data_IF_212031793270
#
_entry.id   IF_212031793270
#
_cell.length_a   1.000
_cell.length_b   1.000
_cell.length_c   1.000
_cell.angle_alpha   90.00
_cell.angle_beta   90.00
_cell.angle_gamma   90.00
#
_symmetry.space_group_name_H-M   'P 1'
#
loop_
_entity.id
_entity.type
_entity.pdbx_description
1 polymer ?
#
# COMPACT_ATOMS: atom_id res chain seq x y z
N UNK A 1 -2.10 -39.53 7.17
CA UNK A 1 -1.68 -40.48 6.47
C UNK A 1 -2.63 -40.00 5.23
N UNK A 2 -1.30 -40.19 4.21
CA UNK A 2 -1.64 -39.74 2.64
C UNK A 2 -0.60 -40.53 1.97
N UNK A 3 -1.81 -41.52 0.80
CA UNK A 3 -1.12 -42.24 0.00
C UNK A 3 -0.71 -41.80 -1.44
N UNK A 4 0.31 -41.99 -2.31
CA UNK A 4 0.67 -41.69 -3.23
C UNK A 4 0.67 -42.31 -4.17
N UNK A 5 0.25 -41.92 -5.67
CA UNK A 5 0.34 -42.33 -6.94
C UNK A 5 -0.39 -41.78 -7.97
N UNK A 6 0.76 -41.65 -9.28
CA UNK A 6 0.50 -41.34 -10.37
C UNK A 6 1.43 -41.26 -11.16
N UNK A 7 1.99 -42.19 -11.82
CA UNK A 7 3.07 -41.82 -12.79
C UNK A 7 2.68 -40.69 -14.15
N UNK A 8 3.86 -39.76 -14.22
CA UNK A 8 3.54 -38.71 -15.46
C UNK A 8 4.81 -39.04 -15.95
N UNK A 9 4.27 -39.64 -17.45
CA UNK A 9 5.88 -39.92 -18.47
C UNK A 9 6.31 -38.26 -19.33
N UNK A 10 6.99 -37.87 -19.66
CA UNK A 10 7.80 -36.89 -19.94
C UNK A 10 7.66 -37.26 -21.36
N UNK A 11 7.06 -36.17 -22.34
CA UNK A 11 7.52 -36.13 -23.76
C UNK A 11 9.14 -35.07 -23.96
N UNK A 12 9.93 -35.19 -25.08
CA UNK A 12 10.54 -34.66 -25.70
C UNK A 12 10.30 -32.71 -26.14
N UNK A 13 10.04 -32.27 -26.14
CA UNK A 13 9.94 -30.96 -26.83
C UNK A 13 11.18 -30.71 -28.03
N UNK A 14 11.13 -30.45 -28.84
CA UNK A 14 12.19 -30.43 -29.79
C UNK A 14 12.88 -29.39 -30.14
N UNK A 15 14.32 -29.22 -29.99
CA UNK A 15 15.25 -28.08 -29.34
C UNK A 15 15.80 -27.38 -30.45
N UNK A 16 15.52 -25.88 -29.85
CA UNK A 16 16.22 -24.86 -30.86
C UNK A 16 17.44 -24.77 -30.38
N UNK A 17 17.77 -24.91 -31.63
CA UNK A 17 19.62 -23.84 -32.07
C UNK A 17 20.15 -22.91 -31.11
N UNK A 18 20.79 -23.04 -29.84
CA UNK A 18 21.46 -22.04 -28.82
C UNK A 18 22.30 -21.16 -30.58
N UNK A 19 21.60 -19.84 -30.00
CA UNK A 19 22.21 -18.21 -31.13
C UNK A 19 24.18 -18.31 -30.38
N UNK A 20 24.90 -18.73 -31.29
CA UNK A 20 26.33 -18.66 -31.03
C UNK A 20 26.73 -17.64 -30.23
N UNK A 21 27.84 -17.46 -29.94
CA UNK A 21 28.57 -15.82 -29.57
C UNK A 21 28.76 -15.19 -30.60
N UNK A 22 29.09 -15.20 -31.43
CA UNK A 22 29.25 -14.59 -32.82
C UNK A 22 28.00 -13.71 -33.23
N UNK A 23 27.02 -14.07 -32.99
CA UNK A 23 25.89 -13.13 -33.67
C UNK A 23 25.23 -12.40 -32.71
N UNK A 24 25.45 -12.42 -31.35
CA UNK A 24 24.76 -11.43 -29.75
C UNK A 24 26.09 -9.98 -30.20
N UNK A 25 27.26 -10.49 -30.53
CA UNK A 25 28.26 -9.16 -30.65
C UNK A 25 28.18 -8.00 -31.87
N UNK A 26 26.89 -8.47 -33.11
CA UNK A 26 26.93 -7.62 -34.29
C UNK A 26 25.65 -6.52 -33.99
N UNK A 27 24.90 -6.76 -32.53
CA UNK A 27 23.52 -5.82 -32.44
C UNK A 27 24.02 -4.90 -31.86
N UNK A 28 24.68 -4.46 -30.69
CA UNK A 28 25.44 -4.31 -29.39
C UNK A 28 25.80 -2.73 -29.91
N UNK A 29 25.14 -1.62 -30.06
CA UNK A 29 25.85 -0.47 -29.81
C UNK A 29 26.55 -0.33 -28.64
N UNK A 30 27.32 0.21 -28.13
CA UNK A 30 28.07 0.17 -26.87
C UNK A 30 27.99 1.31 -26.00
N UNK A 31 26.39 1.24 -25.17
CA UNK A 31 26.73 2.37 -24.15
C UNK A 31 27.62 2.46 -23.45
N UNK A 32 28.34 3.39 -23.48
CA UNK A 32 29.14 3.59 -22.24
C UNK A 32 28.64 3.81 -21.04
N UNK A 33 28.04 3.07 -20.34
CA UNK A 33 27.97 3.00 -19.07
C UNK A 33 28.77 3.54 -17.87
N UNK A 34 28.67 4.76 -17.51
CA UNK A 34 29.96 4.47 -16.24
C UNK A 34 29.79 4.09 -15.14
N UNK A 35 30.78 3.62 -14.91
CA UNK A 35 30.97 3.14 -13.18
C UNK A 35 30.05 3.67 -12.38
N UNK A 36 30.20 5.05 -12.13
CA UNK A 36 28.98 5.79 -11.47
C UNK A 36 27.90 5.54 -11.95
N UNK A 37 27.06 5.26 -13.00
CA UNK A 37 25.70 4.75 -13.54
C UNK A 37 25.14 3.48 -12.55
N UNK A 38 26.12 2.60 -12.47
CA UNK A 38 26.09 1.37 -11.74
C UNK A 38 26.45 1.29 -10.10
N UNK A 39 26.78 2.55 -9.47
CA UNK A 39 26.69 2.92 -7.98
C UNK A 39 27.68 1.80 -7.63
N UNK A 40 28.96 1.42 -8.42
CA UNK A 40 30.23 1.09 -7.84
C UNK A 40 31.00 1.90 -7.11
N UNK A 41 31.28 1.81 -6.04
CA UNK A 41 32.68 2.63 -5.38
C UNK A 41 31.45 3.11 -4.40
N UNK A 42 30.03 2.91 -3.89
CA UNK A 42 29.21 3.40 -2.47
C UNK A 42 28.88 5.10 -2.75
N UNK A 43 29.31 5.89 -3.99
CA UNK A 43 28.91 6.83 -4.37
C UNK A 43 27.21 7.05 -4.67
N UNK A 44 26.57 7.29 -4.09
CA UNK A 44 25.13 7.30 -4.27
C UNK A 44 24.54 8.56 -5.05
N UNK A 45 24.54 8.42 -6.50
CA UNK A 45 24.06 9.50 -7.43
C UNK A 45 23.43 10.13 -6.81
N UNK A 46 23.02 11.45 -7.58
CA UNK A 46 22.24 12.83 -7.07
C UNK A 46 21.02 12.48 -7.14
N UNK A 47 20.45 11.41 -8.46
CA UNK A 47 19.68 10.79 -8.64
C UNK A 47 18.96 9.25 -7.94
N UNK A 48 19.76 9.07 -6.97
CA UNK A 48 20.18 8.37 -6.16
C UNK A 48 18.95 8.24 -4.62
N UNK A 49 17.89 8.63 -4.75
CA UNK A 49 16.86 9.33 -3.58
C UNK A 49 16.19 8.64 -3.97
N UNK A 50 14.99 7.73 -3.58
CA UNK A 50 13.71 7.54 -3.72
C UNK A 50 12.58 8.86 -3.66
N UNK A 51 12.29 8.87 -4.64
CA UNK A 51 11.43 10.28 -4.74
C UNK A 51 9.72 9.81 -4.34
N UNK A 52 9.44 10.49 -3.13
CA UNK A 52 7.63 9.71 -2.65
C UNK A 52 7.49 11.14 -2.79
N UNK A 53 6.03 10.85 -2.97
CA UNK A 53 4.88 11.60 -2.80
C UNK A 53 3.91 11.08 -1.65
N UNK A 54 3.27 12.06 -0.81
CA UNK A 54 3.06 11.85 0.26
C UNK A 54 1.13 12.14 0.02
N UNK A 55 0.06 11.15 -0.28
CA UNK A 55 -1.28 11.47 -0.66
C UNK A 55 -2.02 11.20 0.64
N UNK A 56 -2.92 12.06 1.34
CA UNK A 56 -3.41 12.30 2.67
C UNK A 56 -2.54 12.53 3.48
N UNK A 57 -2.13 13.54 3.88
CA UNK A 57 -1.43 14.02 5.04
C UNK A 57 -2.26 14.60 6.22
N UNK A 58 -3.07 14.35 6.54
CA UNK A 58 -3.77 14.35 7.97
C UNK A 58 -3.17 13.33 9.05
N UNK A 59 -3.71 12.78 10.03
CA UNK A 59 -2.97 12.06 11.23
C UNK A 59 -2.11 11.11 10.75
N UNK A 60 -2.26 9.65 10.37
CA UNK A 60 -1.38 8.95 9.83
C UNK A 60 -0.29 9.41 8.81
N UNK A 61 -0.81 10.11 7.99
CA UNK A 61 0.26 10.46 6.98
C UNK A 61 0.81 11.08 7.07
N UNK A 62 1.02 11.76 8.10
CA UNK A 62 2.19 13.17 8.76
C UNK A 62 3.26 12.39 9.71
N UNK A 63 2.57 11.21 10.62
CA UNK A 63 3.23 10.57 10.96
C UNK A 63 3.91 9.52 9.99
N UNK A 64 3.58 9.23 9.03
CA UNK A 64 4.52 8.24 8.27
C UNK A 64 5.26 9.32 7.33
N UNK A 65 5.15 10.47 7.13
CA UNK A 65 5.98 11.66 6.23
C UNK A 65 7.44 11.69 7.07
N UNK A 66 6.89 11.78 8.85
CA UNK A 66 7.92 12.17 9.40
C UNK A 66 9.29 11.54 9.65
N UNK A 67 8.30 10.06 9.22
CA UNK A 67 9.33 8.72 9.74
C UNK A 67 10.17 8.32 8.07
N UNK A 68 9.87 8.90 7.12
CA UNK A 68 10.15 9.02 5.98
C UNK A 68 11.55 9.97 5.84
N UNK A 69 11.04 11.53 5.71
CA UNK A 69 12.18 12.30 6.15
C UNK A 69 13.41 11.66 7.05
N UNK A 70 13.29 11.26 8.22
CA UNK A 70 14.42 10.99 9.16
C UNK A 70 15.51 9.90 7.63
N UNK A 71 14.67 9.39 6.45
CA UNK A 71 15.87 8.18 5.91
C UNK A 71 16.41 9.86 4.86
N UNK A 72 17.42 9.45 4.75
CA UNK A 72 18.55 10.18 4.09
C UNK A 72 18.61 9.71 2.48
N UNK A 73 18.04 8.81 2.32
CA UNK A 73 17.71 7.90 0.95
C UNK A 73 16.41 8.41 0.31
N UNK A 74 15.40 8.94 1.03
CA UNK A 74 14.18 9.46 0.82
C UNK A 74 14.05 11.05 0.69
N UNK A 75 14.08 11.07 -0.49
CA UNK A 75 13.54 12.54 -0.65
C UNK A 75 11.89 12.81 -1.36
N UNK A 76 10.85 13.45 -0.22
CA UNK A 76 9.52 14.26 -0.40
C UNK A 76 9.54 15.13 -1.29
N UNK A 77 8.90 15.32 -2.74
CA UNK A 77 8.81 15.65 -3.81
C UNK A 77 7.38 16.28 -4.04
N UNK A 78 6.57 15.79 -3.32
CA UNK A 78 4.97 16.54 -3.40
C UNK A 78 4.42 16.15 -2.13
N UNK A 79 3.29 16.87 -1.72
CA UNK A 79 2.36 16.43 -1.15
C UNK A 79 1.18 16.70 -1.66
N UNK A 80 -0.32 16.39 -1.21
CA UNK A 80 -1.35 16.27 -1.85
C UNK A 80 -2.15 15.91 -0.12
N UNK A 81 -3.33 16.95 -0.41
CA UNK A 81 -4.54 16.49 0.63
C UNK A 81 -5.59 17.68 0.56
N UNK A 82 -7.07 17.13 0.03
CA UNK A 82 -7.96 17.99 0.14
C UNK A 82 -8.15 18.75 1.21
N UNK A 83 -8.10 18.59 2.58
CA UNK A 83 -7.69 19.50 3.23
C UNK A 83 -6.38 20.86 3.39
N UNK A 84 -6.71 21.75 3.38
CA UNK A 84 -5.40 22.91 2.74
C UNK A 84 -4.69 22.89 4.22
N UNK A 85 -5.43 22.80 5.56
CA UNK A 85 -4.81 23.01 6.42
C UNK A 85 -3.65 21.94 6.40
N UNK A 86 -4.02 20.95 6.71
CA UNK A 86 -3.36 19.37 6.35
C UNK A 86 -1.83 19.39 5.35
N UNK A 87 -2.21 19.50 4.10
CA UNK A 87 -1.33 19.90 3.29
C UNK A 87 -0.37 20.74 3.41
N UNK A 88 -0.63 22.29 3.91
CA UNK A 88 0.16 23.73 3.99
C UNK A 88 1.12 23.27 5.58
N UNK A 89 0.46 22.75 6.54
CA UNK A 89 1.26 21.42 7.47
C UNK A 89 2.52 20.89 6.94
N UNK A 90 1.89 19.95 6.18
CA UNK A 90 2.72 18.90 5.60
C UNK A 90 3.97 19.39 4.97
N UNK A 91 3.33 20.26 4.16
CA UNK A 91 4.37 20.99 2.56
C UNK A 91 5.42 21.87 3.73
N UNK A 92 4.82 22.53 4.67
CA UNK A 92 6.31 23.09 5.68
C UNK A 92 6.83 22.15 6.56
N UNK A 93 6.40 21.13 7.13
CA UNK A 93 6.85 20.31 7.46
C UNK A 93 8.59 19.63 6.41
N UNK A 94 7.73 19.37 5.05
CA UNK A 94 8.94 18.68 4.24
C UNK A 94 9.44 19.86 3.46
N UNK A 95 9.27 20.72 3.67
CA UNK A 95 9.83 21.55 2.80
C UNK A 95 9.99 22.18 1.74
N UNK A 96 8.78 21.16 0.66
CA UNK A 96 8.69 21.17 -0.76
C UNK A 96 8.07 22.38 -1.08
N UNK A 97 8.07 22.73 -2.73
CA UNK A 97 7.82 24.00 -2.85
C UNK A 97 6.06 24.25 -2.90
N UNK A 98 5.48 25.10 -2.58
CA UNK A 98 4.14 25.52 -2.90
C UNK A 98 3.37 24.84 -4.43
N UNK A 99 4.19 25.37 -5.55
CA UNK A 99 3.78 24.46 -6.52
C UNK A 99 3.93 23.01 -6.48
N UNK A 100 4.42 22.00 -5.47
CA UNK A 100 4.47 21.08 -5.17
C UNK A 100 3.60 20.59 -4.34
N UNK A 101 2.56 20.94 -3.90
CA UNK A 101 1.35 20.91 -3.37
C UNK A 101 0.26 21.14 -3.98
N UNK A 102 -0.28 19.42 -4.09
CA UNK A 102 -1.51 19.61 -5.10
C UNK A 102 -3.04 19.24 -3.89
N UNK A 103 -4.01 19.38 -4.50
CA UNK A 103 -5.46 19.32 -3.89
C UNK A 103 -5.78 17.89 -4.48
N UNK A 104 -5.62 17.35 -5.86
CA UNK A 104 -6.29 16.28 -6.40
C UNK A 104 -4.70 15.52 -6.55
N UNK A 105 -5.15 14.11 -5.96
CA UNK A 105 -4.66 12.79 -6.34
C UNK A 105 -3.91 12.60 -7.35
N UNK A 106 -4.42 12.67 -8.44
CA UNK A 106 -4.57 12.29 -10.20
C UNK A 106 -3.33 13.16 -10.66
N UNK A 107 -3.02 14.32 -9.90
CA UNK A 107 -2.02 15.24 -10.30
C UNK A 107 -0.49 14.99 -10.16
N UNK A 108 -0.80 14.00 -8.66
CA UNK A 108 0.39 13.57 -8.21
C UNK A 108 0.91 12.25 -9.10
N UNK A 109 -0.08 11.46 -9.46
CA UNK A 109 -0.29 9.88 -10.06
C UNK A 109 0.57 10.22 -11.63
N UNK A 110 0.01 11.65 -12.09
CA UNK A 110 0.96 12.08 -13.06
C UNK A 110 1.98 12.15 -13.18
N UNK A 111 2.44 12.36 -12.80
CA UNK A 111 3.93 12.51 -11.97
C UNK A 111 4.79 11.59 -12.33
N UNK A 112 5.54 11.45 -13.46
CA UNK A 112 6.85 9.79 -13.48
C UNK A 112 7.89 9.93 -12.76
N UNK A 113 7.82 10.88 -11.42
CA UNK A 113 9.28 11.30 -10.59
C UNK A 113 8.65 10.63 -9.06
N UNK A 114 7.70 9.67 -8.71
CA UNK A 114 7.30 9.19 -7.76
C UNK A 114 6.90 7.45 -7.47
N UNK A 115 7.60 7.28 -6.12
CA UNK A 115 8.06 5.88 -6.29
C UNK A 115 7.24 5.16 -5.38
N UNK A 116 6.90 3.85 -4.98
CA UNK A 116 5.95 3.15 -4.02
C UNK A 116 6.33 1.80 -3.24
N UNK A 117 5.75 2.11 -2.15
CA UNK A 117 6.44 1.50 -0.77
C UNK A 117 5.96 -0.08 -0.56
N UNK A 118 7.29 -0.78 -0.47
CA UNK A 118 7.31 -2.44 0.42
C UNK A 118 9.16 -2.26 1.21
N UNK A 119 9.32 -1.09 1.59
CA UNK A 119 10.76 -0.81 1.92
C UNK A 119 11.04 -0.74 3.62
N UNK A 120 10.31 -1.63 4.35
CA UNK A 120 10.25 -1.75 5.44
C UNK A 120 11.07 -2.70 5.83
N UNK A 121 12.59 -2.59 6.28
CA UNK A 121 13.48 -3.08 6.76
C UNK A 121 13.41 -4.48 7.28
N UNK A 122 12.47 -4.14 8.76
CA UNK A 122 11.76 -5.90 9.05
C UNK A 122 11.22 -6.91 8.15
N UNK A 123 10.62 -5.96 7.89
CA UNK A 123 9.19 -6.88 6.36
C UNK A 123 10.15 -7.52 5.88
N UNK A 124 10.71 -6.87 5.31
CA UNK A 124 12.00 -7.55 3.99
C UNK A 124 13.11 -8.57 4.33
N UNK A 125 13.53 -8.51 6.06
CA UNK A 125 14.26 -9.45 6.12
C UNK A 125 13.78 -10.91 6.74
N UNK A 126 12.22 -10.47 7.14
CA UNK A 126 10.74 -11.67 7.03
C UNK A 126 10.93 -12.20 5.60
N UNK A 127 10.32 -11.38 4.99
CA UNK A 127 10.06 -12.20 3.78
C UNK A 127 11.20 -12.60 3.27
N UNK A 128 12.43 -12.27 2.81
CA UNK A 128 13.59 -13.11 2.50
C UNK A 128 13.94 -14.12 3.36
N UNK A 129 13.68 -14.09 4.51
CA UNK A 129 13.78 -15.20 5.22
C UNK A 129 12.98 -16.31 4.61
N UNK A 130 11.65 -16.43 4.61
CA UNK A 130 10.60 -17.13 4.34
C UNK A 130 11.32 -17.47 3.16
N UNK A 131 11.24 -17.07 1.75
CA UNK A 131 11.23 -17.23 0.41
C UNK A 131 12.89 -17.57 0.50
N UNK A 132 14.08 -17.73 1.34
CA UNK A 132 14.87 -18.31 1.14
C UNK A 132 14.77 -20.09 1.66
N UNK A 133 13.81 -20.53 2.00
CA UNK A 133 13.48 -21.31 3.22
C UNK A 133 14.45 -21.42 3.99
N UNK A 134 14.42 -20.68 5.03
CA UNK A 134 15.15 -20.64 6.38
C UNK A 134 14.15 -21.16 7.55
N UNK A 135 12.70 -21.17 6.91
CA UNK A 135 11.92 -21.98 8.16
C UNK A 135 11.16 -23.14 7.34
N UNK A 136 11.72 -23.58 6.31
CA UNK A 136 11.37 -24.95 5.44
C UNK A 136 9.97 -24.30 4.54
N UNK A 137 9.43 -25.32 4.45
CA UNK A 137 8.24 -25.32 3.77
C UNK A 137 6.94 -24.59 4.45
N UNK A 138 6.46 -23.22 3.70
CA UNK A 138 5.55 -22.79 4.51
C UNK A 138 4.56 -23.34 4.63
N UNK A 139 3.78 -23.37 5.22
CA UNK A 139 2.29 -23.93 5.83
C UNK A 139 1.29 -23.02 5.61
N UNK A 140 1.45 -21.84 6.96
CA UNK A 140 0.33 -20.95 7.51
C UNK A 140 1.25 -19.66 7.56
N UNK A 141 0.25 -18.74 7.65
CA UNK A 141 0.49 -17.30 7.99
C UNK A 141 -0.67 -16.78 8.75
N UNK A 142 -0.54 -16.02 9.82
CA UNK A 142 -1.29 -15.74 10.58
C UNK A 142 -1.35 -13.89 10.47
N UNK A 143 -2.09 -13.23 10.39
CA UNK A 143 -2.28 -12.22 10.28
C UNK A 143 -2.83 -11.33 11.35
N UNK A 144 -2.50 -10.62 12.19
CA UNK A 144 -3.53 -9.58 13.16
C UNK A 144 -3.42 -8.71 12.83
N UNK A 145 -4.83 -7.74 13.03
CA UNK A 145 -4.67 -5.97 13.09
C UNK A 145 -4.70 -5.78 14.32
N UNK A 146 -3.98 -4.56 15.05
CA UNK A 146 -4.19 -3.93 16.17
C UNK A 146 -5.52 -3.75 16.68
N UNK A 147 -6.09 -4.05 17.17
CA UNK A 147 -7.42 -3.86 17.60
C UNK A 147 -7.88 -3.28 18.81
N UNK A 148 -7.28 -1.59 18.56
CA UNK A 148 -6.98 -0.65 19.29
C UNK A 148 -7.55 0.74 18.92
N UNK A 149 -7.76 0.63 17.53
CA UNK A 149 -8.51 2.34 17.21
C UNK A 149 -10.19 1.97 16.75
N UNK A 150 -10.39 2.65 17.68
CA UNK A 150 -12.21 3.18 17.68
C UNK A 150 -12.40 4.32 17.44
N UNK A 151 -13.68 4.88 17.21
CA UNK A 151 -14.37 6.27 17.02
C UNK A 151 -13.59 7.34 17.61
N UNK A 152 -13.14 8.06 16.38
CA UNK A 152 -12.24 9.10 17.26
C UNK A 152 -13.44 10.42 17.69
N UNK A 153 -12.91 10.99 18.76
CA UNK A 153 -14.14 12.62 18.98
C UNK A 153 -15.01 12.30 19.78
N UNK A 154 -15.43 11.29 19.96
CA UNK A 154 -16.83 11.50 20.74
C UNK A 154 -18.03 10.91 20.13
N UNK A 155 -17.95 11.01 18.76
CA UNK A 155 -19.41 10.67 18.13
C UNK A 155 -19.47 9.12 18.26
N UNK A 156 -21.18 9.39 18.52
CA UNK A 156 -22.24 7.91 18.29
C UNK A 156 -22.42 7.09 16.78
N UNK A 157 -22.05 8.06 15.94
CA UNK A 157 -22.95 7.56 14.18
C UNK A 157 -24.09 8.28 14.55
N UNK A 158 -24.82 8.99 15.30
CA UNK A 158 -26.07 8.95 15.28
C UNK A 158 -26.56 10.22 15.20
N UNK A 159 -25.49 11.12 14.88
CA UNK A 159 -25.18 12.84 14.87
C UNK A 159 -26.52 13.29 13.44
N UNK A 160 -27.10 14.43 13.79
CA UNK A 160 -27.80 14.95 12.93
C UNK A 160 -26.83 16.23 11.90
N UNK A 161 -27.09 15.84 10.89
CA UNK A 161 -26.93 16.39 9.83
C UNK A 161 -26.57 17.70 10.06
N UNK A 162 -25.44 18.67 9.49
CA UNK A 162 -24.98 20.13 10.10
C UNK A 162 -24.11 20.54 8.35
N UNK A 163 -24.32 21.86 9.31
CA UNK A 163 -23.75 22.92 7.60
C UNK A 163 -22.89 22.13 7.16
N UNK A 164 -22.16 22.76 6.00
CA UNK A 164 -20.32 22.03 5.55
C UNK A 164 -19.59 23.43 5.94
N UNK A 165 -18.73 23.30 6.53
CA UNK A 165 -18.02 23.98 7.13
C UNK A 165 -17.10 24.89 5.68
N UNK A 166 -16.74 26.06 5.51
CA UNK A 166 -16.57 27.09 4.74
C UNK A 166 -14.83 26.32 4.05
N UNK A 167 -14.25 25.51 4.96
CA UNK A 167 -12.81 25.60 4.38
C UNK A 167 -12.58 23.67 4.14
N UNK A 168 -14.09 23.26 3.98
CA UNK A 168 -14.25 21.20 3.27
C UNK A 168 -15.01 21.42 2.24
N UNK A 169 -14.46 21.23 1.01
CA UNK A 169 -15.18 20.84 -0.18
C UNK A 169 -15.32 19.45 0.03
N UNK A 170 -17.33 19.17 0.81
CA UNK A 170 -17.42 18.15 0.30
C UNK A 170 -18.28 17.53 -0.44
N UNK A 171 -18.22 17.63 -1.46
CA UNK A 171 -18.80 17.24 -3.02
C UNK A 171 -17.36 16.40 -3.47
N UNK A 172 -16.49 16.96 -3.15
CA UNK A 172 -15.00 16.70 -3.85
C UNK A 172 -14.69 15.36 -2.77
N UNK A 173 -15.02 15.83 -1.16
CA UNK A 173 -14.37 14.68 -0.19
C UNK A 173 -15.17 13.43 -0.56
N UNK A 174 -16.47 13.67 -0.55
CA UNK A 174 -17.34 12.31 -0.94
C UNK A 174 -16.81 11.41 -1.99
N UNK A 175 -16.21 12.48 -3.28
CA UNK A 175 -16.15 11.82 -4.28
C UNK A 175 -16.95 10.67 -5.03
N UNK A 176 -16.63 9.73 -5.84
CA UNK A 176 -17.44 9.20 -6.28
C UNK A 176 -18.63 8.35 -5.62
N UNK A 177 -18.82 8.25 -4.16
CA UNK A 177 -19.69 7.70 -3.00
C UNK A 177 -20.50 8.94 -3.45
N UNK A 178 -22.09 8.32 -3.10
CA UNK A 178 -23.55 8.76 -3.13
C UNK A 178 -23.14 9.44 -2.13
N UNK A 179 -24.25 11.00 -2.63
CA UNK A 179 -24.66 12.12 -2.18
C UNK A 179 -24.95 11.76 -0.83
N UNK A 180 -24.65 12.33 0.47
CA UNK A 180 -25.07 12.49 1.80
C UNK A 180 -24.84 13.59 2.72
N UNK A 181 -25.81 13.76 3.23
CA UNK A 181 -25.78 14.94 4.65
C UNK A 181 -24.54 14.97 5.64
N UNK A 182 -23.76 16.22 5.25
CA UNK A 182 -22.64 16.47 6.04
C UNK A 182 -22.65 15.93 7.60
N UNK A 183 -21.93 15.40 8.17
CA UNK A 183 -21.49 15.75 9.84
C UNK A 183 -20.25 15.27 10.20
N UNK A 184 -19.83 15.99 10.55
CA UNK A 184 -17.88 15.84 11.19
C UNK A 184 -17.76 14.29 11.80
N UNK A 185 -19.04 13.92 12.46
CA UNK A 185 -18.82 12.02 12.36
C UNK A 185 -18.44 11.36 11.30
N UNK A 186 -19.06 11.89 10.32
CA UNK A 186 -18.42 10.97 8.61
C UNK A 186 -17.33 11.13 8.24
N UNK A 187 -16.26 12.13 8.55
CA UNK A 187 -15.26 12.71 8.38
C UNK A 187 -13.93 12.49 8.58
N UNK A 188 -13.12 12.42 8.01
CA UNK A 188 -11.50 12.46 8.32
C UNK A 188 -11.12 10.96 8.73
N UNK A 189 -10.95 10.89 10.20
CA UNK A 189 -10.66 9.82 10.34
C UNK A 189 -11.73 8.23 10.78
N UNK A 190 -13.22 8.79 10.66
CA UNK A 190 -14.01 8.21 10.97
C UNK A 190 -14.47 7.51 9.82
N UNK A 191 -14.27 8.30 8.37
CA UNK A 191 -14.40 7.50 7.69
C UNK A 191 -14.54 6.15 7.13
N UNK A 192 -13.79 5.42 8.05
CA UNK A 192 -12.83 4.25 8.16
C UNK A 192 -14.27 3.31 8.68
N UNK A 193 -14.73 3.97 9.43
CA UNK A 193 -15.97 2.71 10.11
C UNK A 193 -17.19 2.89 9.32
N UNK A 194 -17.46 3.27 8.00
CA UNK A 194 -18.37 3.51 6.92
C UNK A 194 -18.13 2.55 5.76
N UNK A 195 -19.03 1.02 5.63
CA UNK A 195 -18.42 0.18 4.87
C UNK A 195 -18.39 0.95 3.54
N UNK A 196 -19.55 1.92 3.43
CA UNK A 196 -19.59 2.77 1.77
C UNK A 196 -18.31 3.22 1.39
N UNK A 197 -17.18 3.64 2.31
CA UNK A 197 -15.90 4.39 2.15
C UNK A 197 -14.97 3.66 2.77
N UNK A 198 -14.67 3.07 3.24
CA UNK A 198 -14.17 2.16 4.12
C UNK A 198 -14.37 0.89 4.62
N UNK A 199 -14.44 -0.24 4.60
CA UNK A 199 -14.60 -1.56 5.25
C UNK A 199 -14.09 -1.83 6.76
N UNK A 200 -13.45 -0.40 7.16
CA UNK A 200 -12.83 -0.41 8.49
C UNK A 200 -11.41 -1.42 8.63
N UNK A 201 -11.31 -2.01 9.18
CA UNK A 201 -9.54 -2.65 9.96
C UNK A 201 -9.16 -3.39 8.31
N UNK A 202 -10.01 -4.15 7.69
CA UNK A 202 -9.71 -5.04 6.77
C UNK A 202 -8.65 -4.15 5.47
N UNK A 203 -9.30 -3.01 4.92
CA UNK A 203 -9.18 -2.02 3.94
C UNK A 203 -7.62 -1.15 4.39
N UNK A 204 -8.02 -0.71 5.88
CA UNK A 204 -6.79 0.14 6.96
C UNK A 204 -5.29 -0.63 6.97
N UNK A 205 -5.94 -1.62 7.95
CA UNK A 205 -4.11 -2.27 8.09
C UNK A 205 -4.66 -3.52 7.51
N UNK A 206 -5.68 -4.21 6.99
CA UNK A 206 -5.58 -5.62 6.65
C UNK A 206 -5.10 -5.68 5.30
N UNK A 207 -5.56 -4.93 4.39
CA UNK A 207 -4.72 -4.76 3.02
C UNK A 207 -2.91 -4.63 3.02
N UNK A 208 -2.70 -4.20 4.20
CA UNK A 208 -1.19 -3.87 3.98
C UNK A 208 -0.63 -5.19 4.29
N UNK A 209 -1.10 -5.85 6.17
CA UNK A 209 -0.49 -6.86 6.15
C UNK A 209 -0.72 -8.37 4.92
N UNK A 210 -1.61 -8.35 4.15
CA UNK A 210 -2.30 -9.66 3.09
C UNK A 210 -1.04 -9.01 2.12
N UNK A 211 -0.60 -7.98 1.63
CA UNK A 211 0.39 -7.35 0.61
C UNK A 211 1.50 -8.03 1.24
N UNK A 212 1.90 -7.37 2.64
CA UNK A 212 3.04 -8.03 2.89
C UNK A 212 3.62 -10.07 3.08
N UNK A 213 2.30 -10.43 3.36
CA UNK A 213 1.85 -11.93 3.71
C UNK A 213 2.01 -12.62 2.43
N UNK A 214 1.20 -11.74 0.99
CA UNK A 214 1.41 -12.57 -0.09
C UNK A 214 2.81 -12.70 -0.75
N UNK A 215 3.48 -11.27 -0.61
CA UNK A 215 5.02 -11.39 -1.24
C UNK A 215 5.83 -11.95 -0.80
N UNK A 216 5.97 -11.96 1.15
CA UNK A 216 6.73 -13.04 2.07
C UNK A 216 6.33 -14.68 1.53
N UNK A 217 4.76 -14.82 1.10
CA UNK A 217 4.88 -16.42 0.49
C UNK A 217 5.46 -16.79 -0.81
N UNK A 218 5.74 -15.39 -1.23
CA UNK A 218 6.03 -15.58 -2.79
C UNK A 218 4.64 -16.03 -3.85
N UNK A 219 3.42 -14.84 -3.37
CA UNK A 219 2.21 -15.36 -4.58
C UNK A 219 1.72 -14.01 -4.78
N UNK A 220 3.05 -13.33 -5.38
CA UNK A 220 2.19 -11.95 -6.35
C UNK A 220 2.14 -12.25 -7.27
N UNK A 221 1.93 -13.08 -7.74
CA UNK A 221 1.88 -14.13 -9.53
C UNK A 221 0.57 -14.66 -8.78
N UNK A 222 -0.22 -14.69 -7.87
CA UNK A 222 -1.37 -15.72 -7.81
C UNK A 222 -2.39 -15.24 -6.98
N UNK A 223 -3.53 -15.67 -6.58
CA UNK A 223 -4.77 -14.86 -6.20
C UNK A 223 -4.97 -16.57 -4.81
N UNK A 224 -5.45 -16.38 -4.25
CA UNK A 224 -6.26 -17.24 -3.45
C UNK A 224 -7.43 -18.08 -4.29
N UNK A 225 -7.17 -19.29 -4.32
CA UNK A 225 -8.99 -20.37 -4.77
C UNK A 225 -9.89 -19.77 -3.91
N UNK A 226 -9.60 -20.27 -2.53
CA UNK A 226 -11.23 -19.63 -1.87
C UNK A 226 -10.99 -18.69 -1.00
N UNK A 227 -11.70 -18.00 -0.12
CA UNK A 227 -11.70 -16.98 0.71
C UNK A 227 -13.15 -17.05 1.20
N UNK A 228 -12.77 -17.28 2.57
CA UNK A 228 -14.07 -17.14 3.04
C UNK A 228 -14.04 -16.39 4.59
N UNK A 229 -15.03 -15.65 4.88
CA UNK A 229 -15.32 -14.99 5.86
C UNK A 229 -16.23 -15.75 7.46
N UNK A 230 -15.38 -15.33 8.28
CA UNK A 230 -16.57 -16.21 9.74
C UNK A 230 -16.59 -14.96 11.01
N UNK A 231 -17.40 -14.95 11.69
CA UNK A 231 -17.64 -14.08 13.16
C UNK A 231 -17.01 -12.75 12.85
N UNK A 232 -18.31 -12.44 11.63
CA UNK A 232 -18.15 -11.65 11.20
C UNK A 232 -19.05 -10.22 12.65
N UNK A 233 -18.48 -9.31 13.36
CA UNK A 233 -19.67 -8.45 13.97
C UNK A 233 -19.76 -6.76 13.33
N UNK A 234 -20.54 -6.47 13.32
CA UNK A 234 -20.73 -4.83 12.66
C UNK A 234 -22.01 -4.10 13.89
N UNK A 235 -21.65 -2.95 13.97
CA UNK A 235 -22.53 -2.17 14.73
C UNK A 235 -24.50 -2.34 14.24
N UNK A 236 -25.16 -2.21 15.25
CA UNK A 236 -25.90 -2.47 15.01
C UNK A 236 -27.14 -0.99 14.58
N UNK A 237 -26.56 -0.09 14.61
CA UNK A 237 -26.69 1.71 14.67
C UNK A 237 -25.91 2.44 14.38
N UNK A 238 -26.24 3.38 13.41
CA UNK A 238 -25.68 4.79 12.90
C UNK A 238 -25.24 3.94 11.62
N UNK A 239 -24.23 5.39 11.52
CA UNK A 239 -23.90 5.80 10.07
C UNK A 239 -22.74 4.56 10.00
N UNK A 240 -21.99 3.76 11.34
CA UNK A 240 -20.56 3.26 11.46
C UNK A 240 -21.25 1.79 11.22
N UNK A 241 -21.12 1.30 9.97
CA UNK A 241 -21.57 -0.01 9.69
C UNK A 241 -20.67 -1.14 9.34
N UNK A 242 -19.28 -0.47 9.13
CA UNK A 242 -18.16 -1.18 9.26
C UNK A 242 -17.75 -2.40 9.88
N UNK A 243 -16.94 -3.73 9.64
CA UNK A 243 -16.78 -4.74 10.63
C UNK A 243 -15.66 -4.08 11.66
N UNK A 244 -16.37 -4.40 13.19
CA UNK A 244 -15.40 -4.62 13.85
C UNK A 244 -14.95 -5.75 14.52
N UNK A 245 -15.19 -6.84 14.15
CA UNK A 245 -14.34 -8.25 14.41
C UNK A 245 -14.64 -9.18 13.26
N UNK A 246 -14.10 -10.07 12.48
CA UNK A 246 -13.86 -10.63 11.63
C UNK A 246 -12.79 -11.64 11.58
N UNK A 247 -13.11 -12.99 10.85
CA UNK A 247 -11.83 -13.87 10.25
C UNK A 247 -12.28 -14.31 9.23
N UNK A 248 -10.66 -14.08 8.07
CA UNK A 248 -10.95 -13.95 7.00
C UNK A 248 -9.87 -15.16 6.97
N UNK A 249 -10.31 -16.49 6.00
CA UNK A 249 -9.28 -17.07 5.54
C UNK A 249 -9.55 -17.51 4.05
N UNK A 250 -8.11 -17.26 3.78
CA UNK A 250 -7.87 -17.36 2.37
C UNK A 250 -6.89 -18.24 1.97
N UNK A 251 -7.26 -19.51 1.26
CA UNK A 251 -6.78 -20.33 0.90
C UNK A 251 -6.25 -20.54 -0.70
N UNK A 252 -5.01 -21.60 -1.04
CA UNK A 252 -3.97 -20.72 -2.00
C UNK A 252 -3.73 -22.47 -2.38
N UNK A 253 -3.67 -22.27 -3.82
CA UNK A 253 -2.81 -23.46 -3.73
C UNK A 253 -1.68 -23.98 -4.27
N UNK A 254 -1.24 -24.24 -3.12
CA UNK A 254 0.54 -24.74 -2.80
C UNK A 254 0.94 -25.63 -2.28
#
# INVERSE_FOLDING_TARGET
>A
MINIGGDLRFFPMPTSVPPTRRRFLQTAVPFIVSAATLGRAGAVSPNGKVRLACIGVGGQGTSNLRALMADERVQVVAICDVDSQHAAAAAKLAGVPEGSVYKDFREVLARSDVDWRRSGMKVRMACERVRNGYIGELKEIEIGVPGKFAIRGGYTGLEMPEAVPAHLDYAMWLGPAAEKPYTAARCHFNFRWIEEYAPGYITDWGAHFLDVAQWGAGMDETTPTEVSATEVKRRSAGIYDAAESFRIEYQYNN
#
